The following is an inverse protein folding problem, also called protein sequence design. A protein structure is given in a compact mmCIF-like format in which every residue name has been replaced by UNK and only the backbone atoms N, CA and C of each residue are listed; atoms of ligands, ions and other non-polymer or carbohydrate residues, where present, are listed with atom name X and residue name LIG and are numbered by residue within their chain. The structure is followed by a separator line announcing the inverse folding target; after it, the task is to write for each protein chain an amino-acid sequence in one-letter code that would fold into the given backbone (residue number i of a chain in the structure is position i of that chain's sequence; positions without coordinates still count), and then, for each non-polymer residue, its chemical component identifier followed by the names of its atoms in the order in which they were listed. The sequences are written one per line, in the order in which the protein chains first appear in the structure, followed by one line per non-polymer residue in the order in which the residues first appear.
data_IF_274989297416
#
_entry.id   IF_274989297416
#
_cell.length_a   1.000
_cell.length_b   1.000
_cell.length_c   1.000
_cell.angle_alpha   90.00
_cell.angle_beta   90.00
_cell.angle_gamma   90.00
#
_symmetry.space_group_name_H-M   'P 1'
#
loop_
_entity.id
_entity.type
_entity.pdbx_description
1 polymer ?
#
# COMPACT_ATOMS: atom_id res chain seq x y z
N UNK A 1 0.30 -12.63 2.03
CA UNK A 1 -1.47 -12.91 1.84
C UNK A 1 -1.12 -14.46 2.30
N UNK A 2 -1.69 -15.55 2.38
CA UNK A 2 -1.42 -16.91 2.40
C UNK A 2 -0.24 -17.52 2.94
N UNK A 3 0.83 -16.58 3.58
CA UNK A 3 1.64 -17.44 4.09
C UNK A 3 1.23 -17.78 5.57
N UNK A 4 1.73 -18.60 6.16
CA UNK A 4 2.17 -19.34 7.42
C UNK A 4 2.85 -18.96 8.00
N UNK A 5 3.26 -18.77 9.08
CA UNK A 5 4.35 -18.20 9.84
C UNK A 5 5.31 -19.41 11.05
N UNK A 6 4.12 -20.38 10.95
CA UNK A 6 4.65 -21.66 12.01
C UNK A 6 5.53 -22.47 11.07
N UNK A 7 4.86 -22.38 9.58
CA UNK A 7 5.25 -23.62 8.91
C UNK A 7 5.77 -23.46 8.05
N UNK A 8 5.78 -21.44 7.37
CA UNK A 8 7.06 -21.57 6.46
C UNK A 8 6.65 -21.34 5.31
N UNK A 9 5.36 -22.01 5.15
CA UNK A 9 4.38 -22.56 3.69
C UNK A 9 3.25 -21.60 3.53
N UNK A 10 3.13 -21.28 2.02
CA UNK A 10 1.77 -20.88 1.92
C UNK A 10 1.15 -22.17 1.81
N UNK A 11 -0.42 -21.96 2.27
CA UNK A 11 -1.56 -22.73 2.69
C UNK A 11 -2.52 -22.47 1.26
N UNK A 12 -2.47 -21.67 0.50
CA UNK A 12 -3.23 -21.59 -0.84
C UNK A 12 -2.41 -21.38 -2.32
N UNK A 13 -2.92 -21.65 -2.89
CA UNK A 13 -2.63 -21.45 -4.61
C UNK A 13 -2.01 -19.86 -4.56
N UNK A 14 -1.61 -20.01 -5.68
CA UNK A 14 -1.34 -18.26 -6.20
C UNK A 14 -2.61 -17.44 -7.23
N UNK A 15 -3.60 -18.29 -7.55
CA UNK A 15 -4.64 -17.60 -8.05
C UNK A 15 -5.16 -17.24 -6.58
N UNK A 16 -5.28 -17.89 -6.01
CA UNK A 16 -6.33 -17.92 -4.65
C UNK A 16 -5.25 -16.21 -3.91
N UNK A 17 -3.90 -16.79 -3.88
CA UNK A 17 -3.49 -15.39 -3.50
C UNK A 17 -4.04 -14.09 -4.47
N UNK A 18 -3.74 -14.11 -5.26
CA UNK A 18 -3.91 -13.17 -6.21
C UNK A 18 -5.33 -12.48 -6.31
N UNK A 19 -6.35 -13.21 -5.90
CA UNK A 19 -7.59 -13.06 -5.62
C UNK A 19 -7.36 -12.22 -4.69
N UNK A 20 -7.32 -12.32 -3.56
CA UNK A 20 -7.28 -11.94 -1.77
C UNK A 20 -6.31 -10.52 -2.17
N UNK A 21 -5.08 -10.76 -3.05
CA UNK A 21 -4.31 -9.88 -2.77
C UNK A 21 -5.36 -8.24 -3.57
N UNK A 22 -5.56 -8.50 -4.76
CA UNK A 22 -6.83 -7.64 -5.88
C UNK A 22 -7.98 -7.00 -4.68
N UNK A 23 -8.50 -8.21 -3.76
CA UNK A 23 -9.54 -7.32 -3.09
C UNK A 23 -9.22 -7.01 -1.79
N UNK A 24 -8.32 -7.06 -1.62
CA UNK A 24 -7.55 -6.30 -0.48
C UNK A 24 -7.32 -5.05 -0.68
N UNK A 25 -6.79 -4.52 -1.74
CA UNK A 25 -6.08 -3.39 -2.35
C UNK A 25 -7.95 -2.50 -3.05
N UNK A 26 -8.65 -3.59 -3.47
CA UNK A 26 -10.08 -2.86 -3.70
C UNK A 26 -10.65 -1.86 -2.64
N UNK A 27 -10.37 -2.97 -1.50
CA UNK A 27 -11.22 -2.08 0.11
C UNK A 27 -10.40 -1.60 -0.17
N UNK A 28 -9.17 -0.97 0.36
CA UNK A 28 -8.31 0.21 0.55
C UNK A 28 -8.83 1.41 -0.20
N UNK A 29 -9.19 1.13 -1.46
CA UNK A 29 -9.31 2.08 -2.46
C UNK A 29 -10.68 2.62 -2.23
N UNK A 30 -11.81 1.61 -1.74
CA UNK A 30 -12.97 2.49 -1.35
C UNK A 30 -13.13 2.68 0.21
N UNK A 31 -12.42 2.54 0.77
CA UNK A 31 -12.19 3.64 2.10
C UNK A 31 -12.55 4.68 2.05
N UNK A 32 -11.71 5.48 0.84
CA UNK A 32 -11.10 6.72 0.64
C UNK A 32 -12.52 7.08 -0.24
N UNK A 33 -12.53 6.40 -1.42
CA UNK A 33 -13.65 6.89 -2.49
C UNK A 33 -14.79 6.79 -2.16
N UNK A 34 -15.53 6.29 -1.07
CA UNK A 34 -16.58 5.50 0.06
C UNK A 34 -16.03 5.86 1.67
N UNK A 35 -16.48 6.92 2.16
CA UNK A 35 -16.01 6.75 3.35
C UNK A 35 -17.21 6.58 4.18
N UNK A 36 -17.89 5.37 3.52
CA UNK A 36 -19.34 5.09 4.21
C UNK A 36 -18.90 4.41 5.74
N UNK A 37 -18.95 5.23 6.58
CA UNK A 37 -18.98 4.20 7.96
C UNK A 37 -17.76 4.79 8.79
N UNK A 38 -18.35 5.35 10.37
CA UNK A 38 -18.47 5.97 11.91
C UNK A 38 -19.31 6.58 12.39
N UNK A 39 -20.19 7.32 11.97
CA UNK A 39 -21.33 7.87 12.69
C UNK A 39 -22.43 8.51 11.49
N UNK A 40 -23.25 7.29 10.70
CA UNK A 40 -24.64 7.18 10.18
C UNK A 40 -25.34 8.76 10.58
N UNK A 41 -25.32 9.64 11.89
CA UNK A 41 -26.23 10.50 12.81
C UNK A 41 -25.68 12.05 12.68
N UNK A 42 -24.25 11.96 11.77
CA UNK A 42 -23.47 13.43 11.88
C UNK A 42 -22.68 13.37 10.37
N UNK A 43 -23.24 14.36 9.67
CA UNK A 43 -22.37 14.81 8.02
C UNK A 43 -21.57 14.05 8.10
N UNK A 44 -21.61 12.86 7.57
CA UNK A 44 -20.14 12.46 7.00
C UNK A 44 -19.29 13.34 6.59
N UNK A 45 -17.88 13.43 7.19
CA UNK A 45 -17.21 14.33 6.72
C UNK A 45 -17.03 14.70 5.10
N UNK A 46 -17.21 15.80 4.33
CA UNK A 46 -17.21 15.97 3.08
C UNK A 46 -15.95 16.32 3.03
N UNK A 47 -15.40 15.06 2.52
CA UNK A 47 -13.33 14.73 2.24
C UNK A 47 -13.73 15.98 1.29
N UNK A 48 -12.95 17.21 1.52
CA UNK A 48 -12.66 18.39 0.34
C UNK A 48 -11.45 18.08 -0.31
N UNK A 49 -10.38 17.18 -0.10
CA UNK A 49 -9.09 17.05 -0.63
C UNK A 49 -8.48 15.62 -0.25
N UNK A 50 -7.36 14.98 -0.73
CA UNK A 50 -6.90 13.60 -0.76
C UNK A 50 -5.52 13.80 -1.17
N UNK A 51 -4.77 13.95 -0.62
CA UNK A 51 -3.40 13.98 -1.05
C UNK A 51 -2.31 12.89 -0.15
N UNK A 52 -1.07 12.19 -0.46
CA UNK A 52 -0.49 11.34 0.27
C UNK A 52 0.77 11.06 -0.43
N UNK A 53 1.27 10.03 0.14
CA UNK A 53 2.34 9.12 -0.48
C UNK A 53 1.72 7.17 -0.22
N UNK A 54 1.72 6.47 -1.70
CA UNK A 54 1.39 5.62 -1.42
C UNK A 54 3.36 4.39 -1.32
N UNK A 55 4.10 4.13 -0.12
CA UNK A 55 4.73 3.50 -0.33
C UNK A 55 4.67 2.27 -0.39
N UNK A 56 5.55 1.37 -1.32
CA UNK A 56 5.36 -0.12 -1.56
C UNK A 56 6.79 -0.80 -1.57
N UNK A 57 6.77 -2.16 -0.76
CA UNK A 57 7.71 -2.65 -0.81
C UNK A 57 7.28 -3.84 -1.65
N UNK A 58 8.27 -4.34 -2.18
CA UNK A 58 8.70 -5.69 -3.20
C UNK A 58 9.31 -6.44 -2.23
N UNK A 59 9.39 -6.44 -1.43
CA UNK A 59 11.02 -7.17 -0.38
C UNK A 59 10.44 -7.27 1.12
N UNK A 60 11.65 -8.26 1.51
CA UNK A 60 11.09 -7.60 3.31
C UNK A 60 12.12 -6.57 3.40
N UNK A 61 12.38 -5.18 2.98
CA UNK A 61 12.43 -3.93 3.63
C UNK A 61 11.54 -3.27 3.99
N UNK A 62 10.95 -3.02 5.07
CA UNK A 62 9.30 -2.23 5.01
C UNK A 62 8.98 -1.24 4.14
N UNK A 63 8.06 -0.97 3.84
CA UNK A 63 7.30 0.01 3.28
C UNK A 63 7.29 1.25 4.47
N UNK A 64 7.88 2.12 4.02
CA UNK A 64 7.86 3.52 5.68
C UNK A 64 6.78 4.19 5.51
N UNK A 65 6.36 4.66 6.83
CA UNK A 65 5.72 5.71 6.27
C UNK A 65 5.51 7.13 7.37
N UNK A 66 5.30 8.08 7.12
CA UNK A 66 5.69 9.24 7.94
C UNK A 66 4.24 10.28 7.99
N UNK A 67 4.22 10.52 9.22
CA UNK A 67 2.57 11.45 9.51
C UNK A 67 2.59 12.60 8.56
N UNK A 68 1.63 12.63 7.29
CA UNK A 68 1.02 13.74 6.77
C UNK A 68 1.46 15.38 7.31
N UNK A 69 1.60 15.16 8.93
CA UNK A 69 1.27 16.80 9.47
C UNK A 69 2.36 17.35 9.30
N UNK A 70 3.61 16.07 8.86
CA UNK A 70 4.97 16.75 9.09
C UNK A 70 4.93 17.49 7.59
N UNK A 71 5.67 19.24 7.75
CA UNK A 71 6.17 19.66 6.32
C UNK A 71 6.95 18.66 5.81
N UNK A 72 6.83 18.23 4.35
CA UNK A 72 7.89 17.97 3.44
C UNK A 72 7.78 16.76 3.81
N UNK A 73 6.81 15.70 4.24
CA UNK A 73 6.73 14.59 4.65
C UNK A 73 7.18 13.52 3.37
N UNK A 74 6.36 14.04 2.16
CA UNK A 74 6.51 13.21 1.00
C UNK A 74 7.69 13.35 0.37
N UNK A 75 8.84 14.62 0.16
CA UNK A 75 9.68 14.72 -0.44
C UNK A 75 10.91 13.44 0.80
N UNK A 76 10.73 13.73 2.10
CA UNK A 76 11.50 12.75 3.11
C UNK A 76 11.10 11.33 3.07
N UNK A 77 10.12 11.02 2.63
CA UNK A 77 9.91 9.59 1.92
C UNK A 77 10.20 9.18 0.88
N UNK A 78 10.13 10.07 0.10
CA UNK A 78 11.41 9.42 -1.54
C UNK A 78 12.27 9.39 -1.03
N UNK A 79 13.21 10.40 -0.69
CA UNK A 79 14.39 9.90 -0.33
C UNK A 79 14.42 8.82 0.67
N UNK A 80 13.54 8.49 1.85
CA UNK A 80 14.09 7.24 2.59
C UNK A 80 14.00 6.42 1.64
N UNK A 81 12.98 5.89 0.95
CA UNK A 81 12.83 4.96 -0.31
C UNK A 81 14.25 4.67 -0.80
N UNK A 82 14.52 6.15 -1.45
CA UNK A 82 15.91 5.95 -2.14
C UNK A 82 17.57 5.31 -1.31
N UNK A 83 17.54 5.96 -0.24
CA UNK A 83 18.11 5.46 0.56
C UNK A 83 18.40 4.21 0.82
N UNK A 84 16.83 3.62 1.33
CA UNK A 84 16.93 2.23 1.54
C UNK A 84 17.04 0.93 0.34
N UNK A 85 17.32 1.76 -0.87
CA UNK A 85 17.27 0.96 -2.23
C UNK A 85 18.31 0.45 -2.41
N UNK A 86 19.75 1.82 -1.60
CA UNK A 86 21.08 1.72 -1.79
C UNK A 86 21.27 0.00 -1.04
N UNK A 87 20.76 -0.73 0.02
CA UNK A 87 20.59 -1.49 0.58
C UNK A 87 20.42 -2.44 -0.40
N UNK A 88 19.37 -2.91 -1.07
CA UNK A 88 18.21 -3.62 -1.47
C UNK A 88 17.41 -2.92 -2.84
N UNK A 89 18.17 -3.14 -3.91
CA UNK A 89 18.29 -2.48 -5.48
C UNK A 89 16.50 -2.72 -5.46
N UNK A 90 16.12 -1.94 -5.81
CA UNK A 90 14.55 -1.63 -6.64
C UNK A 90 13.77 -2.62 -5.33
N UNK A 91 13.91 -2.46 -3.63
CA UNK A 91 12.86 -3.31 -2.75
C UNK A 91 11.64 -2.42 -2.81
N UNK A 92 11.69 -0.66 -2.87
CA UNK A 92 10.87 0.25 -2.65
C UNK A 92 10.51 0.94 -3.88
N UNK A 93 9.24 1.30 -3.60
CA UNK A 93 8.56 2.89 -4.43
C UNK A 93 7.92 3.24 -3.61
N UNK A 94 7.60 4.68 -4.25
CA UNK A 94 7.08 5.63 -3.58
C UNK A 94 5.99 6.56 -4.89
N UNK A 95 5.04 6.61 -4.51
CA UNK A 95 3.81 7.13 -5.34
C UNK A 95 3.18 8.48 -4.78
N UNK A 96 3.55 9.58 -4.97
CA UNK A 96 2.90 10.26 -4.53
C UNK A 96 1.70 10.71 -5.37
N UNK A 97 0.50 11.51 -4.70
CA UNK A 97 -1.07 11.60 -5.00
C UNK A 97 -0.92 13.00 -4.44
N UNK A 98 -1.83 13.74 -5.70
CA UNK A 98 -2.57 15.03 -4.64
C UNK A 98 -4.20 15.52 -4.66
N UNK A 99 -4.86 13.75 -5.84
CA UNK A 99 -6.14 13.70 -5.71
C UNK A 99 -6.24 12.60 -5.14
N UNK A 100 -7.86 12.28 -5.15
CA UNK A 100 -8.49 11.13 -4.84
C UNK A 100 -8.64 10.87 -6.19
N UNK A 101 -8.56 11.02 -7.72
CA UNK A 101 -8.29 10.43 -9.23
C UNK A 101 -7.03 10.08 -8.89
N UNK A 102 -6.09 10.47 -8.83
CA UNK A 102 -4.47 10.04 -8.32
C UNK A 102 -4.27 9.05 -7.53
N UNK A 103 -4.45 8.65 -6.32
CA UNK A 103 -4.74 7.82 -5.14
C UNK A 103 -5.40 6.42 -5.98
N UNK A 104 -6.46 6.58 -6.71
CA UNK A 104 -7.22 5.83 -7.41
C UNK A 104 -6.52 5.00 -8.67
N UNK A 105 -5.61 5.91 -9.37
CA UNK A 105 -5.58 5.29 -10.24
C UNK A 105 -3.94 4.59 -9.97
N UNK A 106 -3.44 5.10 -8.58
CA UNK A 106 -2.41 4.30 -8.02
C UNK A 106 -2.12 3.17 -7.96
N UNK A 107 -3.22 2.90 -6.86
CA UNK A 107 -4.24 1.64 -6.14
C UNK A 107 -4.55 0.72 -7.45
N UNK A 108 -5.12 1.06 -8.41
CA UNK A 108 -5.54 0.50 -9.16
C UNK A 108 -4.66 -0.16 -10.57
N UNK A 109 -3.35 0.56 -10.48
CA UNK A 109 -2.30 0.27 -10.94
C UNK A 109 -1.17 -0.77 -10.60
N UNK A 110 -1.37 -0.73 -9.27
CA UNK A 110 -0.63 -2.18 -8.32
C UNK A 110 -1.51 -3.29 -8.05
N UNK A 111 -3.04 -3.22 -8.77
CA UNK A 111 -3.97 -4.51 -8.60
C UNK A 111 -3.22 -5.67 -10.05
N UNK A 112 -2.67 -5.27 -10.88
CA UNK A 112 -1.68 -6.09 -11.46
C UNK A 112 -1.04 -6.69 -10.99
N UNK A 113 0.12 -5.99 -9.88
CA UNK A 113 1.02 -6.88 -9.87
C UNK A 113 1.02 -7.86 -9.19
N UNK A 114 2.01 -9.07 -8.74
CA UNK A 114 2.16 -9.94 -8.03
C UNK A 114 1.71 -10.03 -6.46
N UNK A 115 1.12 -10.22 -5.30
CA UNK A 115 1.82 -10.36 -4.15
C UNK A 115 2.85 -10.73 -3.55
N UNK A 116 3.62 -10.07 -3.25
CA UNK A 116 5.04 -10.49 -2.28
C UNK A 116 5.38 -11.81 -1.86
N UNK A 117 6.20 -12.20 -2.44
CA UNK A 117 6.41 -14.06 -1.98
C UNK A 117 7.59 -13.71 -1.19
N UNK A 118 7.69 -13.97 0.12
CA UNK A 118 9.05 -14.61 0.71
C UNK A 118 9.02 -15.95 0.78
N UNK A 119 10.49 -15.99 0.46
CA UNK A 119 11.78 -16.96 0.50
C UNK A 119 12.10 -16.93 1.47
N UNK A 120 12.52 -18.26 2.55
CA UNK A 120 13.40 -18.34 3.85
C UNK A 120 14.61 -18.78 2.88
N UNK A 121 15.79 -17.89 2.83
CA UNK A 121 16.91 -18.71 2.39
C UNK A 121 17.19 -19.56 3.77
N UNK A 122 17.34 -21.02 3.21
CA UNK A 122 17.54 -21.81 4.09
C UNK A 122 18.96 -22.09 4.44
#
# INVERSE_FOLDING_TARGET
IGFNDITHEYVISEEERQARFKALLEALLYTLVEPAGAMRGTQAPHIVDVAGVLTVSQDVIPAPTLSPIKEGYNEQLAQLCNTLNGIRANALTSHQFTSLAEYAEKVSGLMADAPFTMRYAG
#
